data_IF_225385676146
#
_entry.id   IF_225385676146
#
_cell.length_a   1.000
_cell.length_b   1.000
_cell.length_c   1.000
_cell.angle_alpha   90.00
_cell.angle_beta   90.00
_cell.angle_gamma   90.00
#
_symmetry.space_group_name_H-M   'P 1'
#
loop_
_entity.id
_entity.type
_entity.pdbx_description
1 polymer ?
#
# COMPACT_ATOMS: atom_id res chain seq x y z
N UNK A 1 28.12 -55.18 -44.81
CA UNK A 1 27.25 -55.50 -46.08
C UNK A 1 26.40 -55.57 -44.97
N UNK A 2 24.75 -55.80 -45.21
CA UNK A 2 24.08 -54.79 -45.98
C UNK A 2 23.41 -53.98 -45.46
N UNK A 3 22.76 -52.92 -46.10
CA UNK A 3 21.26 -51.82 -46.06
C UNK A 3 20.34 -52.57 -46.19
N UNK A 4 18.82 -51.95 -46.07
CA UNK A 4 18.37 -50.81 -46.51
C UNK A 4 17.59 -49.72 -46.32
N UNK A 5 17.92 -48.05 -46.40
CA UNK A 5 17.32 -47.86 -47.63
C UNK A 5 15.41 -47.60 -46.99
N UNK A 6 14.98 -46.32 -47.19
CA UNK A 6 14.10 -45.96 -47.38
C UNK A 6 12.90 -46.13 -46.60
N UNK A 7 11.96 -44.98 -46.23
CA UNK A 7 10.67 -44.36 -47.17
C UNK A 7 10.56 -43.41 -46.34
N UNK A 8 9.93 -41.93 -47.18
CA UNK A 8 9.02 -41.27 -47.39
C UNK A 8 8.19 -40.39 -46.38
N UNK A 9 8.25 -38.95 -45.78
CA UNK A 9 7.49 -38.08 -47.26
C UNK A 9 7.90 -37.00 -46.25
N UNK A 10 8.09 -36.13 -47.67
CA UNK A 10 7.82 -34.55 -47.30
C UNK A 10 6.60 -34.49 -47.26
N UNK A 11 6.58 -33.25 -46.41
CA UNK A 11 5.70 -31.69 -46.91
C UNK A 11 6.15 -30.54 -45.80
N UNK A 12 6.68 -29.99 -46.50
CA UNK A 12 6.36 -28.82 -46.83
C UNK A 12 5.93 -27.80 -46.22
N UNK A 13 6.96 -26.62 -45.75
CA UNK A 13 6.16 -25.19 -45.62
C UNK A 13 5.81 -24.58 -44.27
N UNK A 14 6.63 -24.31 -43.44
CA UNK A 14 6.64 -22.72 -43.17
C UNK A 14 7.94 -22.48 -42.74
N UNK A 15 8.62 -21.64 -43.75
CA UNK A 15 9.68 -20.44 -43.24
C UNK A 15 9.31 -19.55 -43.22
N UNK A 16 9.85 -18.66 -42.20
CA UNK A 16 9.58 -17.30 -42.43
C UNK A 16 8.50 -16.47 -41.15
N UNK A 17 9.07 -16.45 -40.41
CA UNK A 17 8.59 -15.41 -39.05
C UNK A 17 9.63 -14.99 -38.20
N UNK A 18 10.44 -13.75 -38.82
CA UNK A 18 11.68 -13.12 -38.33
C UNK A 18 12.14 -12.81 -36.98
N UNK A 19 13.76 -13.43 -37.06
CA UNK A 19 14.26 -12.42 -35.41
C UNK A 19 13.65 -11.98 -34.90
N UNK A 20 13.66 -11.53 -33.45
CA UNK A 20 13.81 -10.77 -32.54
C UNK A 20 14.92 -11.21 -31.85
N UNK A 21 15.83 -11.46 -31.40
CA UNK A 21 16.93 -11.66 -30.82
C UNK A 21 17.35 -10.18 -30.40
N UNK A 22 17.27 -9.71 -29.49
CA UNK A 22 17.65 -8.77 -28.48
C UNK A 22 17.28 -8.63 -26.87
N UNK A 23 18.21 -9.28 -26.12
CA UNK A 23 17.92 -8.57 -24.73
C UNK A 23 18.60 -7.28 -24.55
N UNK A 24 18.25 -6.28 -23.46
CA UNK A 24 18.77 -5.67 -22.35
C UNK A 24 17.47 -6.57 -21.38
N UNK A 25 18.56 -6.67 -20.29
CA UNK A 25 18.01 -7.02 -18.98
C UNK A 25 17.83 -5.44 -18.29
N UNK A 26 16.49 -5.28 -18.68
CA UNK A 26 15.93 -3.77 -17.80
C UNK A 26 15.19 -5.05 -16.89
N UNK A 27 15.95 -4.41 -14.84
CA UNK A 27 15.42 -5.45 -14.12
C UNK A 27 13.77 -5.61 -13.87
N UNK A 28 13.78 -6.75 -13.24
CA UNK A 28 12.07 -7.18 -12.74
C UNK A 28 12.23 -5.29 -11.51
N UNK A 29 11.66 -4.55 -12.13
CA UNK A 29 10.83 -3.59 -11.54
C UNK A 29 10.37 -4.93 -10.64
N UNK A 30 10.53 -4.57 -9.03
CA UNK A 30 9.37 -5.60 -8.44
C UNK A 30 8.21 -4.84 -8.28
N UNK A 31 7.38 -5.85 -8.78
CA UNK A 31 6.19 -5.68 -8.47
C UNK A 31 5.61 -5.03 -6.91
N UNK A 32 5.97 -3.85 -6.05
CA UNK A 32 5.15 -2.73 -5.69
C UNK A 32 3.78 -4.03 -5.19
N UNK A 33 3.92 -4.36 -4.43
CA UNK A 33 2.50 -5.21 -3.87
C UNK A 33 2.41 -4.34 -3.06
N UNK A 34 1.66 -3.32 -3.94
CA UNK A 34 0.15 -2.88 -3.14
C UNK A 34 -0.43 -3.41 -2.49
N UNK A 35 0.25 -4.06 -1.36
CA UNK A 35 -0.58 -4.26 -0.20
C UNK A 35 -1.68 -3.09 0.01
N UNK A 36 -3.15 -3.40 -0.65
CA UNK A 36 -3.75 -2.33 -0.45
C UNK A 36 -4.24 -2.87 0.60
N UNK A 37 -3.78 -2.14 1.76
CA UNK A 37 -4.26 -2.64 3.31
C UNK A 37 -5.56 -2.54 3.68
N UNK A 38 -6.42 -3.26 3.52
CA UNK A 38 -7.73 -3.47 3.89
C UNK A 38 -8.35 -2.52 4.40
N UNK A 39 -7.84 -2.13 5.52
CA UNK A 39 -8.03 -0.91 6.53
C UNK A 39 -7.40 0.59 6.09
N UNK A 40 -7.01 0.73 4.81
CA UNK A 40 -6.56 2.19 4.73
C UNK A 40 -7.60 2.42 3.84
N UNK A 41 -7.92 3.54 4.52
CA UNK A 41 -8.66 4.57 4.01
C UNK A 41 -7.71 5.26 3.12
N UNK A 42 -8.12 5.96 2.05
CA UNK A 42 -7.33 6.37 0.66
C UNK A 42 -6.72 8.21 1.39
N UNK A 43 -6.95 8.16 3.35
CA UNK A 43 -6.03 9.62 3.60
C UNK A 43 -5.12 8.44 4.22
N UNK A 44 -5.14 7.14 4.76
CA UNK A 44 -3.81 6.67 5.75
C UNK A 44 -3.60 5.78 4.74
N UNK A 45 -2.64 5.46 4.04
CA UNK A 45 -1.94 5.23 2.93
C UNK A 45 -1.73 3.66 3.62
N UNK A 46 -0.70 4.12 4.58
CA UNK A 46 -0.01 2.79 4.82
C UNK A 46 0.60 3.26 6.18
N UNK A 47 0.64 2.16 7.88
CA UNK A 47 1.25 2.64 8.92
C UNK A 47 2.22 1.21 9.12
N UNK A 48 3.73 1.46 9.00
CA UNK A 48 4.66 0.48 9.63
C UNK A 48 5.23 0.71 10.28
N UNK A 49 5.17 -0.60 10.83
CA UNK A 49 6.45 -0.66 12.11
C UNK A 49 8.26 -0.23 11.63
N UNK A 50 9.06 0.88 12.29
CA UNK A 50 10.10 1.14 11.79
C UNK A 50 11.53 0.64 12.55
N UNK A 51 10.92 0.36 14.17
CA UNK A 51 11.57 0.19 15.21
C UNK A 51 10.85 -0.16 16.33
N UNK A 52 11.33 -0.80 17.51
CA UNK A 52 11.04 -1.57 18.69
C UNK A 52 9.48 -0.57 18.45
N UNK A 53 9.16 0.44 18.99
CA UNK A 53 8.57 1.67 19.34
C UNK A 53 8.56 2.42 18.45
N UNK A 54 8.12 2.36 17.18
CA UNK A 54 7.99 3.22 16.53
C UNK A 54 7.49 3.08 14.92
N UNK A 55 6.71 3.58 14.25
CA UNK A 55 6.21 3.11 13.19
C UNK A 55 6.26 4.41 12.27
N UNK A 56 6.40 4.33 11.05
CA UNK A 56 6.03 5.67 9.78
C UNK A 56 4.34 5.67 9.62
N UNK A 57 3.94 6.28 9.84
CA UNK A 57 2.71 6.63 8.84
C UNK A 57 2.83 7.48 7.69
N UNK A 58 2.30 6.93 6.31
CA UNK A 58 2.38 7.28 5.08
C UNK A 58 0.74 7.70 5.14
N UNK A 59 0.69 9.30 4.88
CA UNK A 59 -0.79 9.91 4.87
C UNK A 59 -1.00 10.03 2.76
N UNK A 60 -2.08 9.32 2.73
CA UNK A 60 -2.44 9.87 1.10
C UNK A 60 -3.00 10.65 0.59
N UNK A 61 -3.07 10.80 -0.95
CA UNK A 61 -3.73 11.88 -1.00
C UNK A 61 -4.89 12.40 -0.90
N UNK A 62 -5.68 11.78 -0.17
CA UNK A 62 -6.60 11.98 0.56
C UNK A 62 -6.91 13.20 1.65
N UNK A 63 -5.77 12.93 2.36
CA UNK A 63 -5.26 13.70 3.42
C UNK A 63 -5.26 15.15 3.56
N UNK A 64 -5.91 16.08 4.55
CA UNK A 64 -5.42 17.23 4.56
C UNK A 64 -3.55 17.97 5.09
N UNK A 65 -3.10 16.28 5.42
CA UNK A 65 -1.62 16.42 5.56
C UNK A 65 -1.17 15.23 4.64
N UNK A 66 -0.73 15.57 3.92
CA UNK A 66 -0.12 14.21 2.59
C UNK A 66 1.70 14.50 3.10
N UNK A 67 1.61 12.86 3.34
CA UNK A 67 3.27 12.96 3.86
C UNK A 67 4.01 11.30 4.26
N UNK A 68 4.90 11.19 4.64
CA UNK A 68 5.24 10.65 5.89
C UNK A 68 5.91 11.00 7.41
N UNK A 69 5.44 10.39 8.35
CA UNK A 69 5.21 11.00 9.63
C UNK A 69 5.62 9.65 10.40
N UNK A 70 6.25 9.96 11.87
CA UNK A 70 7.38 9.11 12.81
C UNK A 70 6.09 9.29 13.28
N UNK A 71 5.54 7.87 14.18
CA UNK A 71 4.49 7.74 15.16
C UNK A 71 5.73 6.97 16.52
N UNK A 72 5.68 7.36 17.67
CA UNK A 72 6.44 6.90 18.81
C UNK A 72 5.49 6.42 19.59
N UNK A 73 5.63 4.92 20.48
CA UNK A 73 5.13 4.60 21.66
C UNK A 73 6.20 5.16 22.78
N UNK A 74 6.21 6.29 23.63
CA UNK A 74 7.52 6.84 24.80
C UNK A 74 7.44 5.52 25.37
N UNK A 75 6.34 4.59 26.03
CA UNK A 75 6.40 3.81 27.21
C UNK A 75 5.47 2.82 26.42
N UNK A 76 6.14 1.54 26.31
CA UNK A 76 6.00 0.55 25.65
C UNK A 76 4.89 -0.45 26.36
N UNK A 77 5.02 -0.61 27.73
CA UNK A 77 3.87 -0.94 28.44
C UNK A 77 2.76 0.03 28.41
N UNK A 78 2.52 0.95 27.74
CA UNK A 78 1.43 1.46 27.89
C UNK A 78 1.27 1.41 26.53
N UNK A 79 -0.17 1.64 26.01
CA UNK A 79 -0.75 1.73 24.55
C UNK A 79 -1.45 3.10 24.22
N UNK A 80 0.14 4.23 24.12
CA UNK A 80 0.00 5.51 24.18
C UNK A 80 0.83 5.69 22.90
N UNK A 81 0.19 5.92 21.78
CA UNK A 81 1.06 6.30 20.49
C UNK A 81 0.85 7.59 20.06
N UNK A 82 2.22 8.38 19.83
CA UNK A 82 2.47 10.04 20.08
C UNK A 82 3.01 10.21 18.33
N UNK A 83 2.13 10.69 17.50
CA UNK A 83 2.57 11.25 16.65
C UNK A 83 2.97 12.94 16.84
N UNK A 84 3.55 13.36 15.92
CA UNK A 84 4.14 15.01 15.11
C UNK A 84 3.04 16.01 15.74
N UNK A 85 3.37 17.01 16.76
CA UNK A 85 2.65 17.78 17.03
C UNK A 85 2.42 17.45 18.77
N UNK A 86 2.53 16.42 19.20
CA UNK A 86 2.12 15.52 20.76
C UNK A 86 0.45 15.19 20.43
N UNK A 87 0.45 14.95 19.05
CA UNK A 87 -1.10 13.89 18.97
C UNK A 87 -0.86 12.77 19.83
N UNK A 88 -1.68 12.17 21.25
CA UNK A 88 -1.41 11.15 21.31
C UNK A 88 -2.83 10.08 20.94
N UNK A 89 -2.75 8.80 20.69
CA UNK A 89 -3.76 8.18 20.82
C UNK A 89 -3.32 6.74 21.06
N UNK A 90 -4.91 5.58 21.39
CA UNK A 90 -4.83 4.43 21.88
C UNK A 90 -4.10 3.31 20.62
N UNK A 91 -3.90 4.13 19.62
CA UNK A 91 -3.57 2.70 18.56
C UNK A 91 -2.50 3.57 17.34
N UNK A 92 -1.68 3.00 16.59
CA UNK A 92 -0.75 3.67 15.73
C UNK A 92 -1.16 3.93 14.70
N UNK A 93 -2.43 3.21 14.17
CA UNK A 93 -3.51 4.09 13.01
C UNK A 93 -4.34 4.81 13.58
N UNK A 94 -5.10 5.34 14.85
CA UNK A 94 -5.72 6.52 15.25
C UNK A 94 -4.60 7.60 15.24
N UNK A 95 -3.36 7.32 15.95
CA UNK A 95 -2.55 8.10 15.92
C UNK A 95 -2.21 8.92 14.32
N UNK A 96 -2.14 7.82 13.05
CA UNK A 96 -1.83 8.15 11.71
C UNK A 96 -2.94 8.97 11.85
N UNK A 97 -4.32 8.54 11.43
CA UNK A 97 -5.66 9.24 11.18
C UNK A 97 -5.67 10.77 11.84
N UNK A 98 -5.46 11.15 13.20
CA UNK A 98 -5.30 12.06 13.61
C UNK A 98 -3.78 13.45 12.73
N UNK A 99 -2.91 12.67 12.47
CA UNK A 99 -2.01 13.24 12.01
C UNK A 99 -2.26 13.51 10.35
N UNK A 100 -2.45 12.85 9.89
CA UNK A 100 -3.01 12.70 8.03
C UNK A 100 -4.10 13.66 8.21
N UNK A 101 -4.95 14.25 9.24
CA UNK A 101 -6.18 14.91 9.46
C UNK A 101 -7.13 14.82 8.52
N UNK A 102 -7.64 13.64 8.17
CA UNK A 102 -8.43 12.94 7.40
C UNK A 102 -9.97 13.45 7.09
N UNK A 103 -10.08 13.82 6.34
CA UNK A 103 -11.52 14.67 6.13
C UNK A 103 -12.48 13.86 6.66
N UNK A 104 -12.53 13.05 5.79
CA UNK A 104 -13.71 11.92 6.39
C UNK A 104 -14.09 11.61 7.59
N UNK A 105 -12.98 11.50 8.46
CA UNK A 105 -13.12 11.32 9.81
C UNK A 105 -13.65 12.48 10.17
N UNK A 106 -13.01 13.72 10.34
CA UNK A 106 -13.91 15.26 10.08
C UNK A 106 -15.50 15.57 9.91
N UNK A 107 -15.86 14.93 8.89
CA UNK A 107 -16.92 14.96 7.83
C UNK A 107 -18.24 13.79 8.93
N UNK A 108 -17.51 12.90 9.48
CA UNK A 108 -18.25 11.65 9.95
C UNK A 108 -18.17 12.02 11.60
N UNK A 109 -17.48 13.08 12.18
CA UNK A 109 -17.27 13.31 13.53
C UNK A 109 -18.88 14.58 13.75
N UNK A 110 -18.53 15.27 12.18
CA UNK A 110 -19.36 16.16 12.55
C UNK A 110 -20.94 16.07 11.87
N UNK A 111 -21.21 14.94 10.84
CA UNK A 111 -22.30 14.28 11.29
C UNK A 111 -22.77 13.82 12.35
N UNK A 112 -22.29 13.11 13.49
CA UNK A 112 -22.30 12.41 14.72
C UNK A 112 -22.50 13.56 15.52
N UNK A 113 -21.64 14.64 15.81
CA UNK A 113 -21.98 15.27 16.44
C UNK A 113 -23.38 16.15 15.78
N UNK A 114 -23.81 16.41 14.85
CA UNK A 114 -25.13 17.03 14.28
C UNK A 114 -26.44 15.90 14.93
N UNK A 115 -26.17 14.91 14.72
CA UNK A 115 -27.29 14.16 14.98
C UNK A 115 -27.45 13.91 16.73
N UNK A 116 -25.76 14.05 17.20
CA UNK A 116 -26.32 13.86 19.09
C UNK A 116 -26.34 15.31 19.31
N UNK A 117 -26.60 16.51 18.85
CA UNK A 117 -27.32 18.06 18.71
C UNK A 117 -29.19 17.72 18.05
N UNK A 118 -29.55 16.75 17.34
CA UNK A 118 -30.86 16.86 17.04
C UNK A 118 -31.86 16.16 18.34
N UNK A 119 -31.66 15.60 19.45
CA UNK A 119 -32.63 14.77 20.39
C UNK A 119 -32.47 15.74 21.84
N UNK A 120 -32.32 17.33 21.68
CA UNK A 120 -32.22 18.42 22.64
C UNK A 120 -33.20 19.19 22.37
N UNK A 121 -34.32 19.56 21.46
CA UNK A 121 -35.42 20.47 21.66
C UNK A 121 -36.61 19.71 22.15
#
# INVERSE_FOLDING_TARGET
MPHPLRSRSARFWTVLGCALALWPACGLAAQAQQSIDPFGTCCVAKVAITGYNTWAATCGDCSSNPGTYPISQPDPDKLVFVGPGGVAADSPFDAASAVCKCPSEDALRASEKRMRTFDGQ
#
